data_IF_907114218827
#
_entry.id   IF_907114218827
#
_cell.length_a   1.000
_cell.length_b   1.000
_cell.length_c   1.000
_cell.angle_alpha   90.00
_cell.angle_beta   90.00
_cell.angle_gamma   90.00
#
_symmetry.space_group_name_H-M   'P 1'
#
loop_
_entity.id
_entity.type
_entity.pdbx_description
1 polymer ?
#
# COMPACT_ATOMS: atom_id res chain seq x y z
N UNK A 1 7.39 -28.20 -39.56
CA UNK A 1 6.46 -29.12 -39.07
C UNK A 1 6.67 -30.52 -38.46
N UNK A 2 8.20 -30.79 -38.05
CA UNK A 2 8.72 -32.23 -37.94
C UNK A 2 9.11 -32.31 -36.19
N UNK A 3 9.12 -30.74 -35.24
CA UNK A 3 9.24 -31.09 -34.48
C UNK A 3 8.50 -31.30 -33.24
N UNK A 4 7.71 -31.74 -33.20
CA UNK A 4 6.33 -32.02 -32.18
C UNK A 4 5.69 -33.49 -32.17
N UNK A 5 6.65 -34.29 -32.76
CA UNK A 5 6.17 -35.87 -32.30
C UNK A 5 7.59 -36.45 -31.65
N UNK A 6 7.17 -36.69 -29.97
CA UNK A 6 7.71 -37.09 -29.04
C UNK A 6 6.77 -37.45 -27.49
N UNK A 7 6.81 -38.76 -27.45
CA UNK A 7 6.14 -39.41 -26.30
C UNK A 7 5.05 -38.76 -24.98
N UNK A 8 4.01 -39.28 -24.88
CA UNK A 8 2.91 -39.42 -24.13
C UNK A 8 3.63 -39.54 -22.22
N UNK A 9 3.55 -38.01 -21.70
CA UNK A 9 3.95 -38.38 -20.17
C UNK A 9 3.27 -36.55 -19.77
N UNK A 10 2.00 -36.90 -19.95
CA UNK A 10 0.77 -35.42 -19.81
C UNK A 10 1.55 -34.49 -18.94
N UNK A 11 2.00 -34.99 -17.51
CA UNK A 11 2.53 -33.62 -16.53
C UNK A 11 3.80 -33.00 -16.79
N UNK A 12 5.04 -33.93 -17.43
CA UNK A 12 5.96 -33.22 -18.06
C UNK A 12 5.52 -32.12 -19.49
N UNK A 13 4.37 -32.66 -20.10
CA UNK A 13 4.13 -31.81 -21.41
C UNK A 13 3.90 -30.87 -21.27
N UNK A 14 2.56 -30.54 -20.38
CA UNK A 14 2.04 -29.54 -19.55
C UNK A 14 3.24 -28.27 -19.09
N UNK A 15 4.40 -29.20 -18.14
CA UNK A 15 4.73 -27.80 -17.58
C UNK A 15 6.02 -27.49 -18.69
N UNK A 16 6.45 -28.27 -20.14
CA UNK A 16 7.14 -27.60 -20.93
C UNK A 16 5.91 -26.93 -21.78
N UNK A 17 5.10 -27.40 -22.06
CA UNK A 17 3.81 -26.22 -22.71
C UNK A 17 3.94 -24.65 -22.09
N UNK A 18 4.21 -24.71 -20.97
CA UNK A 18 3.86 -23.42 -20.14
C UNK A 18 5.38 -22.71 -19.83
N UNK A 19 6.52 -23.45 -20.45
CA UNK A 19 7.96 -23.15 -20.25
C UNK A 19 7.75 -22.63 -21.39
N UNK A 20 7.45 -23.27 -22.85
CA UNK A 20 8.07 -22.58 -24.03
C UNK A 20 6.54 -21.52 -24.21
N UNK A 21 5.76 -21.33 -24.13
CA UNK A 21 4.43 -20.48 -24.16
C UNK A 21 5.34 -18.95 -23.83
N UNK A 22 6.00 -18.71 -22.57
CA UNK A 22 6.08 -17.86 -21.61
C UNK A 22 7.85 -17.27 -21.97
N UNK A 23 8.44 -17.93 -22.76
CA UNK A 23 9.89 -18.11 -23.59
C UNK A 23 9.75 -17.23 -24.83
N UNK A 24 8.45 -17.95 -25.68
CA UNK A 24 7.84 -16.87 -27.21
C UNK A 24 7.57 -15.37 -26.78
N UNK A 25 6.63 -15.62 -25.22
CA UNK A 25 6.21 -14.20 -25.13
C UNK A 25 7.04 -12.80 -24.82
N UNK A 26 8.56 -13.88 -24.23
CA UNK A 26 9.03 -12.66 -23.38
C UNK A 26 10.54 -12.33 -24.66
N UNK A 27 10.26 -13.56 -25.90
CA UNK A 27 11.47 -13.25 -26.85
C UNK A 27 10.69 -12.58 -28.28
N UNK A 28 9.14 -12.26 -28.18
CA UNK A 28 8.50 -11.61 -29.28
C UNK A 28 8.69 -12.43 -30.14
N UNK A 29 8.64 -13.65 -29.79
CA UNK A 29 8.57 -14.72 -31.00
C UNK A 29 7.16 -15.13 -31.57
N UNK A 30 6.38 -14.29 -31.51
CA UNK A 30 4.78 -14.45 -32.06
C UNK A 30 3.98 -15.30 -32.90
N UNK A 31 4.39 -15.44 -33.76
CA UNK A 31 4.39 -15.87 -35.34
C UNK A 31 4.33 -17.73 -34.58
N UNK A 32 5.61 -18.04 -33.87
CA UNK A 32 5.96 -19.58 -33.70
C UNK A 32 4.75 -19.80 -32.20
N UNK A 33 4.17 -19.11 -31.30
CA UNK A 33 3.53 -18.72 -30.44
C UNK A 33 2.14 -19.06 -30.83
N UNK A 34 1.98 -18.29 -32.19
CA UNK A 34 0.57 -18.47 -33.18
C UNK A 34 0.20 -19.96 -33.37
N UNK A 35 1.37 -20.21 -34.48
CA UNK A 35 1.37 -21.80 -34.80
C UNK A 35 1.35 -22.62 -33.83
N UNK A 36 1.63 -22.37 -32.80
CA UNK A 36 2.01 -23.77 -31.51
C UNK A 36 0.59 -23.60 -31.17
N UNK A 37 -0.30 -22.50 -30.87
CA UNK A 37 -1.81 -22.50 -29.96
C UNK A 37 -2.78 -22.92 -31.43
N UNK A 38 -2.74 -22.87 -32.10
CA UNK A 38 -3.37 -23.56 -33.53
C UNK A 38 -3.11 -24.67 -33.69
N UNK A 39 -2.05 -25.17 -33.58
CA UNK A 39 -1.64 -26.47 -33.43
C UNK A 39 -2.39 -27.98 -32.49
N UNK A 40 -2.28 -26.92 -31.54
CA UNK A 40 -2.79 -27.72 -30.31
C UNK A 40 -4.70 -27.74 -30.79
N UNK A 41 -4.64 -26.70 -30.34
CA UNK A 41 -6.38 -26.64 -30.78
C UNK A 41 -6.90 -27.68 -31.99
N UNK A 42 -5.79 -27.91 -33.51
CA UNK A 42 -6.88 -28.30 -34.12
C UNK A 42 -6.46 -29.94 -33.36
N UNK A 43 -5.54 -30.31 -32.66
CA UNK A 43 -5.31 -31.85 -31.98
C UNK A 43 -5.88 -32.13 -31.62
N UNK A 44 -7.12 -31.59 -31.22
CA UNK A 44 -8.03 -31.26 -30.00
C UNK A 44 -7.37 -31.57 -28.49
N UNK A 45 -5.84 -31.12 -28.33
CA UNK A 45 -4.99 -30.83 -27.36
C UNK A 45 -5.77 -29.25 -26.57
N UNK A 46 -6.47 -29.79 -25.35
CA UNK A 46 -6.39 -28.31 -24.37
C UNK A 46 -5.50 -27.62 -23.91
N UNK A 47 -5.31 -26.43 -24.26
CA UNK A 47 -4.70 -25.75 -23.54
C UNK A 47 -5.27 -24.65 -22.77
N UNK A 48 -5.04 -24.76 -21.46
CA UNK A 48 -5.64 -23.29 -20.70
C UNK A 48 -4.87 -22.38 -20.96
N UNK A 49 -5.57 -21.49 -21.65
CA UNK A 49 -4.64 -20.35 -21.94
C UNK A 49 -4.92 -19.60 -19.97
N UNK A 50 -3.30 -19.17 -19.45
CA UNK A 50 -3.35 -18.92 -18.68
C UNK A 50 -3.18 -17.82 -17.95
N UNK A 51 -3.60 -17.03 -16.63
CA UNK A 51 -3.81 -15.54 -16.62
C UNK A 51 -2.24 -14.98 -16.50
N UNK A 52 -1.54 -15.89 -16.04
CA UNK A 52 0.06 -15.17 -16.21
C UNK A 52 0.74 -15.10 -17.26
N UNK A 53 0.33 -15.75 -18.68
CA UNK A 53 0.19 -15.57 -20.11
C UNK A 53 0.41 -13.89 -20.33
N UNK A 54 -1.36 -13.51 -19.94
CA UNK A 54 -1.37 -12.29 -20.27
C UNK A 54 -0.72 -11.03 -19.61
N UNK A 55 -0.23 -11.32 -18.11
CA UNK A 55 0.64 -10.56 -17.56
C UNK A 55 1.60 -10.29 -18.02
N UNK A 56 2.39 -11.15 -18.24
CA UNK A 56 3.61 -11.50 -18.88
C UNK A 56 3.95 -10.36 -20.13
N UNK A 57 2.60 -11.12 -21.11
CA UNK A 57 2.48 -9.99 -22.68
C UNK A 57 2.55 -8.67 -21.92
N UNK A 58 1.96 -8.43 -21.24
CA UNK A 58 2.14 -6.92 -20.51
C UNK A 58 2.95 -6.73 -20.20
N UNK A 59 3.60 -7.20 -19.24
CA UNK A 59 4.78 -6.40 -18.51
C UNK A 59 5.73 -6.43 -19.89
N UNK A 60 5.62 -7.28 -20.31
CA UNK A 60 6.93 -7.41 -21.75
C UNK A 60 6.42 -6.28 -23.06
N UNK A 61 5.58 -5.79 -22.77
CA UNK A 61 4.70 -4.86 -23.51
C UNK A 61 4.86 -5.55 -25.02
N UNK A 62 4.55 -7.20 -25.43
CA UNK A 62 4.11 -7.31 -25.89
C UNK A 62 2.56 -7.73 -26.37
N UNK A 63 2.08 -6.73 -26.93
CA UNK A 63 0.48 -7.14 -27.23
C UNK A 63 0.07 -7.39 -28.63
N UNK A 64 0.44 -8.18 -29.73
CA UNK A 64 0.68 -8.64 -30.36
C UNK A 64 0.50 -10.12 -29.96
N UNK A 65 1.43 -10.88 -29.33
CA UNK A 65 1.53 -12.01 -28.05
C UNK A 65 0.23 -12.39 -27.47
N UNK A 66 -0.33 -11.02 -27.49
CA UNK A 66 -1.64 -10.91 -26.18
C UNK A 66 -2.67 -11.09 -26.96
N UNK A 67 -2.52 -10.73 -27.95
CA UNK A 67 -3.98 -10.59 -29.03
C UNK A 67 -4.05 -12.20 -29.17
N UNK A 68 -2.57 -12.90 -29.43
CA UNK A 68 -2.97 -14.18 -30.73
C UNK A 68 -3.19 -15.20 -28.74
N UNK A 69 -2.99 -14.62 -27.41
CA UNK A 69 -3.71 -15.31 -26.55
C UNK A 69 -5.13 -15.29 -26.25
N UNK A 70 -5.80 -14.30 -26.28
CA UNK A 70 -6.83 -13.79 -26.96
C UNK A 70 -7.91 -14.59 -27.48
N UNK A 71 -7.28 -14.65 -28.57
CA UNK A 71 -7.72 -15.14 -29.90
C UNK A 71 -7.73 -17.06 -29.85
N UNK A 72 -6.69 -17.95 -28.74
CA UNK A 72 -7.04 -18.78 -28.83
C UNK A 72 -7.38 -19.41 -27.22
N UNK A 73 -8.12 -18.18 -26.55
CA UNK A 73 -8.68 -18.60 -24.87
C UNK A 73 -10.02 -18.91 -24.98
N UNK A 74 -10.64 -19.94 -24.56
CA UNK A 74 -11.65 -20.21 -24.43
C UNK A 74 -13.08 -19.83 -23.51
N UNK A 75 -12.12 -19.05 -22.61
CA UNK A 75 -12.71 -18.56 -20.96
C UNK A 75 -13.81 -17.04 -21.93
N UNK A 76 -14.60 -16.55 -21.18
CA UNK A 76 -15.25 -15.37 -21.50
C UNK A 76 -14.24 -14.27 -21.95
N UNK A 77 -14.90 -13.20 -22.83
CA UNK A 77 -13.78 -11.44 -22.49
C UNK A 77 -14.37 -11.08 -21.45
N UNK A 78 -15.43 -11.42 -21.07
CA UNK A 78 -15.92 -10.65 -19.29
C UNK A 78 -14.46 -11.54 -18.11
N UNK A 79 -14.03 -12.66 -18.43
CA UNK A 79 -13.18 -13.46 -17.32
C UNK A 79 -11.83 -12.84 -17.68
N UNK A 80 -11.49 -12.99 -18.57
CA UNK A 80 -10.28 -12.35 -19.07
C UNK A 80 -9.79 -11.39 -19.12
N UNK A 81 -10.80 -10.06 -19.82
CA UNK A 81 -10.83 -8.79 -19.11
C UNK A 81 -11.17 -8.57 -17.84
N UNK A 82 -11.41 -9.14 -16.92
CA UNK A 82 -11.55 -8.84 -15.35
C UNK A 82 -9.97 -9.41 -14.41
N UNK A 83 -9.95 -10.27 -14.94
CA UNK A 83 -8.35 -10.63 -14.37
C UNK A 83 -7.54 -9.54 -15.05
N UNK A 84 -7.56 -9.42 -16.38
CA UNK A 84 -6.41 -8.03 -16.71
C UNK A 84 -6.73 -6.69 -16.07
N UNK A 85 -8.21 -5.94 -15.93
CA UNK A 85 -7.99 -4.75 -15.36
C UNK A 85 -7.34 -4.69 -13.98
N UNK A 86 -7.82 -5.99 -13.41
CA UNK A 86 -7.87 -6.06 -11.74
C UNK A 86 -5.79 -6.25 -11.31
N UNK A 87 -5.35 -6.63 -12.54
CA UNK A 87 -4.21 -6.95 -12.46
C UNK A 87 -2.87 -5.54 -12.58
N UNK A 88 -3.90 -4.87 -14.00
CA UNK A 88 -3.27 -3.52 -14.49
C UNK A 88 -3.15 -2.37 -13.51
N UNK A 89 -4.00 -2.86 -11.97
CA UNK A 89 -4.63 -1.94 -10.80
C UNK A 89 -3.37 -1.61 -10.17
N UNK A 90 -2.11 -1.04 -9.91
CA UNK A 90 -0.92 -0.47 -9.09
C UNK A 90 0.10 0.09 -9.68
N UNK A 91 0.42 0.70 -8.88
CA UNK A 91 1.92 2.03 -9.53
C UNK A 91 2.74 1.56 -10.59
N UNK A 92 2.79 0.38 -10.89
CA UNK A 92 3.72 -0.05 -11.82
C UNK A 92 3.63 0.00 -13.08
N UNK A 93 1.63 -0.37 -12.87
CA UNK A 93 0.87 -0.85 -14.23
C UNK A 93 -0.07 -0.18 -14.96
N UNK A 94 -0.75 1.47 -13.98
CA UNK A 94 -1.10 2.23 -14.86
C UNK A 94 -0.96 2.51 -16.33
N UNK A 95 0.89 2.86 -16.70
CA UNK A 95 1.42 3.15 -17.53
C UNK A 95 1.38 1.72 -18.51
N UNK A 96 1.08 0.56 -18.38
CA UNK A 96 0.93 -0.23 -18.97
C UNK A 96 -0.18 -0.55 -19.35
N UNK A 97 -1.43 -0.08 -18.16
CA UNK A 97 -2.79 -0.09 -19.06
C UNK A 97 -2.82 0.67 -19.86
N UNK A 98 -2.40 2.04 -19.64
CA UNK A 98 -2.47 3.00 -21.29
C UNK A 98 -1.58 2.68 -22.05
N UNK A 99 -0.84 2.13 -22.27
CA UNK A 99 0.21 1.73 -23.30
C UNK A 99 -0.73 0.68 -24.36
N UNK A 100 -1.14 -0.39 -23.67
CA UNK A 100 -2.40 -1.17 -23.76
C UNK A 100 -3.70 -0.51 -24.73
N UNK A 101 -4.05 0.53 -24.02
CA UNK A 101 -5.33 1.03 -24.54
C UNK A 101 -4.64 1.81 -25.89
N UNK A 102 -3.57 2.72 -25.85
CA UNK A 102 -2.76 3.05 -27.03
C UNK A 102 -2.76 2.30 -28.12
N UNK A 103 -2.22 0.86 -27.54
CA UNK A 103 -2.06 -0.33 -28.76
C UNK A 103 -3.11 -0.86 -29.30
N UNK A 104 -4.55 -0.62 -28.08
CA UNK A 104 -5.57 -0.70 -29.14
C UNK A 104 -5.99 0.42 -30.26
N UNK A 105 -5.79 1.41 -29.55
CA UNK A 105 -5.86 2.45 -30.52
C UNK A 105 -5.34 3.40 -31.42
N UNK A 106 -4.03 1.98 -31.56
CA UNK A 106 -3.23 2.67 -33.01
C UNK A 106 -3.67 2.42 -34.27
N UNK A 107 -2.96 3.30 -35.05
CA UNK A 107 -3.60 3.55 -36.56
C UNK A 107 -2.69 2.15 -36.90
N UNK A 108 -1.84 1.95 -36.26
CA UNK A 108 -1.33 0.29 -37.07
C UNK A 108 -1.81 -0.30 -38.21
N UNK A 109 -0.98 -0.68 -39.26
CA UNK A 109 -1.74 -1.06 -40.40
C UNK A 109 -1.72 -2.89 -40.19
N UNK A 110 -2.56 -3.35 -40.24
CA UNK A 110 -2.62 -5.24 -40.08
C UNK A 110 -1.17 -5.88 -40.35
N UNK A 111 -0.90 -5.16 -41.44
CA UNK A 111 0.77 -5.88 -42.01
C UNK A 111 1.72 -5.46 -41.19
N UNK A 112 1.62 -4.60 -39.96
CA UNK A 112 2.52 -4.23 -39.52
C UNK A 112 2.95 -5.13 -38.15
N UNK A 113 1.70 -6.25 -38.33
CA UNK A 113 1.71 -6.43 -36.69
C UNK A 113 2.59 -8.11 -36.61
N UNK A 114 3.06 -8.53 -35.74
CA UNK A 114 3.76 -9.82 -35.63
C UNK A 114 2.98 -11.36 -35.65
N UNK A 115 1.75 -11.36 -36.93
CA UNK A 115 1.34 -12.58 -36.87
C UNK A 115 1.77 -13.68 -37.91
N UNK A 116 1.57 -14.97 -37.71
CA UNK A 116 2.02 -15.84 -38.70
C UNK A 116 1.41 -15.13 -40.45
N UNK A 117 0.39 -15.00 -40.38
CA UNK A 117 -0.82 -13.90 -41.52
C UNK A 117 0.15 -13.58 -42.55
N UNK A 118 0.98 -12.69 -41.66
CA UNK A 118 1.54 -11.38 -42.96
C UNK A 118 3.24 -12.02 -42.98
N UNK A 119 3.32 -13.34 -42.87
CA UNK A 119 4.52 -14.05 -43.78
C UNK A 119 4.33 -14.60 -44.92
N UNK A 120 5.53 -14.47 -45.60
CA UNK A 120 5.25 -14.79 -47.20
C UNK A 120 5.32 -16.18 -47.56
N UNK A 121 4.41 -16.64 -46.32
CA UNK A 121 4.33 -18.43 -46.61
C UNK A 121 3.12 -18.44 -47.51
N UNK A 122 2.68 -19.95 -47.90
CA UNK A 122 1.64 -20.07 -49.18
C UNK A 122 0.39 -20.21 -48.98
N UNK A 123 -0.73 -19.62 -49.13
CA UNK A 123 -2.68 -19.34 -48.84
C UNK A 123 -3.09 -20.83 -48.18
N UNK A 124 -2.39 -21.83 -48.85
CA UNK A 124 -2.84 -23.34 -48.49
C UNK A 124 -2.59 -23.48 -46.92
N UNK A 125 -1.87 -22.83 -46.34
CA UNK A 125 -1.78 -23.17 -44.81
C UNK A 125 -2.38 -22.22 -43.87
N UNK A 126 -2.56 -21.19 -44.22
CA UNK A 126 -3.36 -20.00 -43.83
C UNK A 126 -4.85 -20.16 -43.04
N UNK A 127 -5.48 -20.64 -44.25
CA UNK A 127 -6.96 -20.93 -44.19
C UNK A 127 -7.44 -22.70 -43.70
N UNK A 128 -6.26 -23.20 -43.60
CA UNK A 128 -6.75 -24.16 -42.81
C UNK A 128 -6.58 -24.76 -41.47
N UNK A 129 -5.25 -23.31 -40.64
CA UNK A 129 -5.39 -23.23 -39.47
C UNK A 129 -6.31 -21.99 -38.97
N UNK A 130 -7.00 -21.01 -39.57
CA UNK A 130 -7.45 -19.71 -39.23
C UNK A 130 -6.84 -19.53 -38.83
N UNK A 131 -5.66 -19.04 -38.61
CA UNK A 131 -4.40 -17.97 -38.18
C UNK A 131 -5.48 -16.60 -38.36
N UNK A 132 -4.83 -15.91 -37.50
CA UNK A 132 -5.32 -14.18 -37.30
C UNK A 132 -4.80 -13.48 -38.67
N UNK A 133 -6.11 -13.15 -39.38
CA UNK A 133 -6.12 -12.56 -40.27
C UNK A 133 -6.68 -10.94 -40.61
N UNK A 134 -6.47 -10.54 -41.42
CA UNK A 134 -7.05 -8.89 -40.84
C UNK A 134 -8.53 -8.30 -39.89
N UNK A 135 -9.53 -9.31 -41.16
CA UNK A 135 -10.14 -9.74 -40.30
C UNK A 135 -10.53 -10.03 -38.70
N UNK A 136 -10.41 -10.89 -38.76
CA UNK A 136 -10.48 -11.66 -37.45
C UNK A 136 -9.59 -10.99 -35.94
N UNK A 137 -8.48 -10.05 -36.48
CA UNK A 137 -8.12 -8.98 -36.05
C UNK A 137 -8.57 -7.31 -35.84
N UNK A 138 -8.99 -7.29 -36.59
CA UNK A 138 -10.55 -5.84 -36.18
C UNK A 138 -11.36 -6.43 -35.03
N UNK A 139 -11.44 -7.50 -35.84
CA UNK A 139 -13.22 -7.97 -34.87
C UNK A 139 -12.58 -7.85 -33.33
N UNK A 140 -11.46 -8.77 -33.51
CA UNK A 140 -10.90 -9.07 -31.85
C UNK A 140 -10.94 -7.96 -31.31
N UNK A 141 -9.94 -6.53 -31.68
CA UNK A 141 -9.84 -5.51 -31.18
C UNK A 141 -11.30 -4.58 -30.92
N UNK A 142 -11.98 -4.94 -31.79
CA UNK A 142 -13.44 -4.25 -31.63
C UNK A 142 -14.27 -4.86 -30.23
N UNK A 143 -14.29 -5.89 -29.98
CA UNK A 143 -14.42 -7.12 -28.96
C UNK A 143 -13.82 -6.55 -27.86
N UNK A 144 -12.69 -6.61 -27.90
CA UNK A 144 -12.26 -5.46 -26.64
C UNK A 144 -12.56 -4.59 -25.97
N UNK A 145 -12.46 -3.35 -27.19
CA UNK A 145 -12.64 -2.16 -27.18
C UNK A 145 -13.96 -2.28 -26.51
N UNK A 146 -15.02 -2.44 -26.76
CA UNK A 146 -16.20 -2.36 -26.65
C UNK A 146 -16.46 -2.84 -24.93
N UNK A 147 -16.22 -4.08 -24.99
CA UNK A 147 -16.11 -4.72 -23.43
C UNK A 147 -15.12 -3.98 -22.81
N UNK A 148 -14.54 -3.70 -22.59
CA UNK A 148 -13.67 -2.27 -21.88
C UNK A 148 -14.53 -1.08 -21.58
N UNK A 149 -14.73 -0.27 -22.64
CA UNK A 149 -16.02 0.82 -22.41
C UNK A 149 -17.05 0.33 -21.83
N UNK A 150 -18.01 -0.85 -22.25
CA UNK A 150 -18.88 -1.28 -21.88
C UNK A 150 -18.56 -1.82 -19.78
N UNK A 151 -17.55 -2.14 -19.35
CA UNK A 151 -16.85 -2.16 -18.08
C UNK A 151 -16.90 -0.99 -17.36
N UNK A 152 -16.49 0.42 -18.13
CA UNK A 152 -16.20 1.56 -17.30
C UNK A 152 -17.31 2.07 -16.91
N UNK A 153 -18.67 2.03 -18.10
CA UNK A 153 -19.67 2.76 -17.91
C UNK A 153 -20.52 1.92 -16.84
N UNK A 154 -20.34 0.65 -16.70
CA UNK A 154 -20.81 -0.23 -15.70
C UNK A 154 -20.16 0.29 -14.07
N UNK A 155 -18.87 0.90 -14.09
CA UNK A 155 -18.51 1.38 -13.01
C UNK A 155 -19.06 2.65 -13.06
N UNK A 156 -19.55 3.52 -13.41
CA UNK A 156 -19.74 4.57 -13.20
C UNK A 156 -21.51 4.85 -13.18
N UNK A 157 -22.03 3.58 -13.99
CA UNK A 157 -23.61 3.88 -13.57
C UNK A 157 -23.63 3.29 -11.59
N UNK A 158 -22.65 2.66 -11.79
CA UNK A 158 -22.92 2.00 -9.92
C UNK A 158 -22.39 2.93 -8.98
N UNK A 159 -21.53 3.88 -9.37
CA UNK A 159 -21.05 5.39 -9.00
C UNK A 159 -22.63 6.43 -8.50
N UNK A 160 -22.79 6.65 -9.59
CA UNK A 160 -23.88 7.21 -9.55
C UNK A 160 -25.37 6.46 -9.09
N UNK A 161 -24.95 5.07 -9.16
CA UNK A 161 -26.12 4.21 -8.22
C UNK A 161 -26.37 4.37 -6.95
N UNK A 162 -25.10 4.45 -6.41
CA UNK A 162 -24.65 4.67 -4.78
C UNK A 162 -24.91 6.06 -4.48
N UNK A 163 -24.94 7.27 -5.20
CA UNK A 163 -24.69 8.39 -4.68
C UNK A 163 -25.56 9.23 -5.99
N UNK A 164 -26.62 9.46 -5.90
CA UNK A 164 -27.33 10.35 -6.99
C UNK A 164 -27.59 11.59 -6.35
N UNK A 165 -27.39 12.83 -6.75
CA UNK A 165 -27.83 13.86 -6.52
C UNK A 165 -27.44 14.83 -5.03
N UNK A 166 -26.56 13.47 -4.08
CA UNK A 166 -26.32 13.76 -2.75
C UNK A 166 -27.03 12.66 -1.98
N UNK A 167 -28.21 12.17 -2.81
CA UNK A 167 -28.93 11.33 -1.85
C UNK A 167 -28.28 9.67 -2.13
N UNK A 168 -27.87 9.14 -0.74
CA UNK A 168 -27.08 7.77 -0.71
C UNK A 168 -28.10 6.83 -1.01
N UNK A 169 -28.26 5.69 -1.61
CA UNK A 169 -29.30 4.74 -2.41
C UNK A 169 -29.28 3.95 -0.98
N UNK A 170 -30.61 3.72 -0.73
CA UNK A 170 -31.07 2.86 0.29
C UNK A 170 -30.74 0.95 0.03
N UNK A 171 -30.65 0.41 1.24
CA UNK A 171 -30.17 -0.99 0.91
C UNK A 171 -30.86 -2.06 0.12
N UNK A 172 -32.31 -1.77 0.18
CA UNK A 172 -33.17 -2.84 -0.91
C UNK A 172 -33.18 -2.39 -2.68
N UNK A 173 -32.96 -0.93 -2.65
CA UNK A 173 -32.47 -0.40 -4.09
C UNK A 173 -31.16 -1.26 -4.64
N UNK A 174 -30.07 -1.15 -3.90
CA UNK A 174 -28.71 -1.93 -3.83
C UNK A 174 -29.00 -3.39 -4.08
N UNK A 175 -29.56 -3.95 -3.60
CA UNK A 175 -30.10 -5.28 -3.69
C UNK A 175 -30.59 -5.54 -4.61
N UNK A 176 -31.44 -4.77 -5.38
CA UNK A 176 -32.29 -5.39 -6.57
C UNK A 176 -30.97 -4.92 -8.11
N UNK A 177 -30.45 -3.63 -7.46
CA UNK A 177 -29.30 -3.28 -8.88
C UNK A 177 -28.52 -4.45 -8.88
N UNK A 178 -28.15 -4.96 -7.89
CA UNK A 178 -26.38 -6.17 -7.67
C UNK A 178 -27.48 -7.19 -8.28
N UNK A 179 -28.65 -7.93 -7.89
CA UNK A 179 -29.59 -8.84 -8.12
C UNK A 179 -29.52 -9.34 -10.17
N UNK A 180 -29.64 -7.70 -10.40
CA UNK A 180 -30.02 -7.60 -11.88
C UNK A 180 -28.61 -7.30 -12.63
N UNK A 181 -27.82 -7.88 -11.63
CA UNK A 181 -26.15 -7.84 -12.59
C UNK A 181 -24.89 -8.40 -12.30
N UNK A 182 -25.20 -9.51 -11.63
CA UNK A 182 -24.34 -10.71 -10.95
C UNK A 182 -22.89 -10.70 -11.48
N UNK A 183 -23.14 -10.46 -13.11
CA UNK A 183 -21.79 -10.58 -13.57
C UNK A 183 -20.91 -9.52 -13.18
N UNK A 184 -20.80 -8.21 -12.92
CA UNK A 184 -20.59 -7.35 -12.21
C UNK A 184 -19.37 -7.84 -10.81
N UNK A 185 -20.37 -8.56 -10.27
CA UNK A 185 -19.80 -9.09 -8.72
C UNK A 185 -18.15 -9.30 -8.58
N UNK A 186 -17.37 -9.51 -9.79
CA UNK A 186 -15.98 -9.80 -10.02
C UNK A 186 -14.83 -8.76 -9.99
N UNK A 187 -15.90 -7.31 -10.58
CA UNK A 187 -15.85 -6.55 -10.79
C UNK A 187 -15.29 -5.18 -9.86
N UNK A 188 -16.39 -5.51 -8.62
CA UNK A 188 -16.76 -5.01 -7.79
C UNK A 188 -15.13 -4.58 -6.55
N UNK A 189 -14.46 -5.42 -7.12
CA UNK A 189 -13.35 -5.73 -5.70
C UNK A 189 -12.08 -5.58 -6.67
N UNK A 190 -11.83 -4.54 -7.22
CA UNK A 190 -11.12 -4.44 -7.92
C UNK A 190 -9.56 -3.68 -7.28
N UNK A 191 -8.67 -3.20 -7.72
CA UNK A 191 -7.71 -2.03 -6.76
C UNK A 191 -7.98 -0.49 -7.58
N UNK A 192 -8.51 -0.43 -8.38
CA UNK A 192 -9.01 1.32 -8.81
C UNK A 192 -9.92 1.06 -8.58
N UNK A 193 -11.16 0.40 -8.44
CA UNK A 193 -12.45 0.29 -8.00
C UNK A 193 -12.64 -0.90 -6.80
N UNK A 194 -12.56 -0.41 -5.77
CA UNK A 194 -13.28 -1.16 -4.56
C UNK A 194 -14.43 -0.77 -4.15
N UNK A 195 -15.70 -1.45 -4.22
CA UNK A 195 -17.34 -0.73 -3.96
C UNK A 195 -16.68 -0.69 -2.59
N UNK A 196 -16.58 -1.33 -1.52
CA UNK A 196 -16.43 -1.14 -0.32
C UNK A 196 -15.75 0.26 0.02
N UNK A 197 -14.53 0.20 -0.50
CA UNK A 197 -13.78 1.54 -0.07
C UNK A 197 -14.61 2.47 -0.53
N UNK A 198 -15.07 2.58 -1.82
CA UNK A 198 -15.79 3.50 -2.55
C UNK A 198 -16.97 4.09 -1.81
N UNK A 199 -17.69 2.90 -1.15
CA UNK A 199 -19.17 3.43 -0.36
C UNK A 199 -18.74 4.11 0.88
N UNK A 200 -17.70 3.58 1.46
CA UNK A 200 -17.16 4.09 2.70
C UNK A 200 -16.98 5.75 2.48
N UNK A 201 -16.09 6.18 1.16
CA UNK A 201 -15.42 7.41 1.08
C UNK A 201 -16.60 8.05 0.68
N UNK A 202 -17.45 7.70 0.57
CA UNK A 202 -19.01 8.34 -0.01
C UNK A 202 -20.07 8.55 1.19
N UNK A 203 -19.46 8.05 2.12
CA UNK A 203 -20.73 7.94 3.04
C UNK A 203 -21.80 7.28 3.48
N UNK A 204 -22.01 6.40 2.51
CA UNK A 204 -23.23 5.35 1.72
C UNK A 204 -23.37 4.71 3.35
N UNK A 205 -24.69 4.20 3.43
CA UNK A 205 -25.39 3.73 4.48
C UNK A 205 -24.65 2.32 5.47
N UNK A 206 -24.76 2.35 6.58
CA UNK A 206 -24.08 1.00 7.06
C UNK A 206 -24.65 -0.37 6.49
N UNK A 207 -25.69 -0.25 6.58
CA UNK A 207 -26.82 -1.40 6.10
C UNK A 207 -26.57 -1.82 4.77
N UNK A 208 -25.93 -1.10 3.90
CA UNK A 208 -25.43 -1.21 2.44
C UNK A 208 -23.74 -1.45 2.39
N UNK A 209 -23.03 -0.96 3.51
CA UNK A 209 -21.78 -1.19 3.73
C UNK A 209 -21.62 -3.15 4.20
N UNK A 210 -22.49 -3.18 5.12
CA UNK A 210 -22.78 -4.48 6.14
C UNK A 210 -23.11 -5.84 5.00
N UNK A 211 -23.76 -4.78 3.98
CA UNK A 211 -24.67 -5.96 3.27
C UNK A 211 -23.42 -5.57 1.82
N UNK A 212 -22.32 -5.21 1.78
CA UNK A 212 -21.35 -5.08 0.36
C UNK A 212 -20.81 -6.43 1.19
N UNK A 213 -19.92 -6.03 2.56
CA UNK A 213 -19.12 -7.06 3.16
C UNK A 213 -19.75 -9.04 2.91
N UNK A 214 -20.85 -8.75 3.89
CA UNK A 214 -21.45 -10.10 3.84
C UNK A 214 -21.59 -10.80 2.15
N UNK A 215 -22.26 -9.94 0.93
CA UNK A 215 -22.14 -10.80 -0.36
C UNK A 215 -20.78 -11.00 -1.02
N UNK A 216 -20.11 -9.83 -0.84
CA UNK A 216 -19.34 -10.23 -1.82
C UNK A 216 -17.66 -11.03 -1.03
N UNK A 217 -18.16 -11.87 0.17
CA UNK A 217 -17.15 -12.61 0.14
C UNK A 217 -15.83 -12.63 0.03
N UNK A 218 -15.23 -11.44 0.63
CA UNK A 218 -13.92 -11.08 0.82
C UNK A 218 -12.93 -12.10 1.65
N UNK A 219 -11.95 -12.18 1.00
CA UNK A 219 -11.40 -13.42 2.04
C UNK A 219 -10.82 -12.70 3.38
N UNK A 220 -10.60 -11.54 3.32
CA UNK A 220 -10.30 -10.60 4.53
C UNK A 220 -10.89 -8.99 4.34
N UNK A 221 -11.16 -8.11 5.42
CA UNK A 221 -11.06 -6.83 5.06
C UNK A 221 -9.60 -6.30 5.60
N UNK A 222 -8.27 -7.03 5.24
CA UNK A 222 -7.40 -6.71 5.47
C UNK A 222 -6.55 -6.73 4.08
N UNK A 223 -6.61 -5.46 3.11
CA UNK A 223 -6.75 -5.38 1.79
C UNK A 223 -7.10 -3.43 1.42
N UNK A 224 -6.24 -3.44 0.61
CA UNK A 224 -6.34 -1.99 0.11
C UNK A 224 -5.01 -1.33 -0.93
N UNK A 225 -5.25 -0.14 -1.46
CA UNK A 225 -4.80 0.47 -2.61
C UNK A 225 -3.20 1.19 -2.19
N UNK A 226 -1.77 0.33 -2.54
CA UNK A 226 -0.94 0.36 -2.05
C UNK A 226 -0.56 2.52 -2.52
N UNK A 227 -0.14 2.95 -1.66
CA UNK A 227 0.36 4.50 -1.84
C UNK A 227 2.00 4.14 -1.99
N UNK A 228 2.25 4.85 -2.92
CA UNK A 228 3.56 5.20 -3.08
C UNK A 228 3.80 6.87 -2.09
N UNK A 229 4.97 6.94 -1.19
CA UNK A 229 5.29 8.25 -0.90
C UNK A 229 6.18 8.71 -1.20
N UNK A 230 6.25 10.11 -1.91
CA UNK A 230 7.36 10.84 -2.55
C UNK A 230 8.09 11.62 -1.71
N UNK A 231 8.31 11.54 -0.57
CA UNK A 231 8.69 12.07 0.85
C UNK A 231 9.79 10.90 1.13
N UNK A 232 11.61 11.15 1.25
CA UNK A 232 12.13 10.45 1.88
C UNK A 232 12.54 10.94 3.71
N UNK A 233 11.35 11.06 4.38
CA UNK A 233 11.42 11.36 5.22
C UNK A 233 12.24 10.92 6.05
N UNK A 234 12.41 9.52 5.99
CA UNK A 234 13.88 9.08 7.12
C UNK A 234 15.49 9.80 6.98
N UNK A 235 15.45 10.18 5.27
CA UNK A 235 17.01 10.95 5.15
C UNK A 235 16.68 12.47 6.18
N UNK A 236 15.96 13.25 5.79
CA UNK A 236 15.29 14.06 6.72
C UNK A 236 15.88 13.91 8.35
N UNK A 237 14.87 12.73 8.50
CA UNK A 237 14.88 12.22 10.07
C UNK A 237 16.56 11.95 10.22
N UNK A 238 17.08 10.76 9.46
CA UNK A 238 18.65 11.07 9.73
C UNK A 238 19.95 12.13 9.99
N UNK A 239 19.59 12.91 8.73
CA UNK A 239 20.67 14.20 8.92
C UNK A 239 20.11 15.65 9.87
N UNK A 240 18.39 15.41 10.55
CA UNK A 240 18.49 16.12 11.40
C UNK A 240 19.48 15.52 12.76
N UNK A 241 19.17 14.20 13.16
CA UNK A 241 19.64 13.72 13.98
C UNK A 241 21.12 13.66 14.11
N UNK A 242 22.06 13.59 13.10
CA UNK A 242 23.68 13.30 12.74
C UNK A 242 23.86 15.16 12.87
N UNK A 243 22.84 16.03 12.97
CA UNK A 243 23.20 17.44 13.17
C UNK A 243 23.24 17.58 14.72
N UNK A 244 22.01 17.24 15.18
CA UNK A 244 21.86 17.12 16.51
C UNK A 244 23.55 16.69 17.79
N UNK A 245 23.33 15.40 16.77
CA UNK A 245 24.67 14.60 17.44
C UNK A 245 26.36 15.74 17.32
N UNK A 246 25.60 15.99 16.49
CA UNK A 246 27.49 16.88 15.88
C UNK A 246 27.82 18.32 17.07
N UNK A 247 26.72 18.79 17.40
CA UNK A 247 26.36 20.54 17.87
C UNK A 247 26.32 20.09 19.35
N UNK A 248 25.68 18.59 20.07
CA UNK A 248 26.47 18.10 20.90
C UNK A 248 27.96 18.01 21.03
N UNK A 249 28.33 17.28 20.20
CA UNK A 249 30.09 17.40 20.88
C UNK A 249 30.46 17.76 21.09
N UNK A 250 30.91 19.41 19.85
CA UNK A 250 31.38 20.46 19.64
C UNK A 250 30.94 21.20 20.93
N UNK A 251 29.87 21.05 21.95
CA UNK A 251 29.82 21.67 22.67
C UNK A 251 30.21 21.13 24.23
N UNK A 252 30.83 19.69 24.54
CA UNK A 252 30.92 19.38 25.25
C UNK A 252 32.07 19.37 25.49
N UNK A 253 33.22 20.04 25.15
CA UNK A 253 34.51 20.49 24.95
C UNK A 253 34.53 21.76 26.09
N UNK A 254 33.21 22.49 25.57
CA UNK A 254 33.79 23.64 26.67
C UNK A 254 34.01 23.62 27.97
N UNK A 255 33.79 24.75 29.01
CA UNK A 255 34.43 24.75 30.38
C UNK A 255 33.07 25.03 31.21
N UNK A 256 31.80 26.02 30.66
CA UNK A 256 31.18 25.57 30.98
C UNK A 256 30.60 24.17 31.29
N UNK A 257 30.35 23.33 30.16
CA UNK A 257 30.07 21.76 30.41
C UNK A 257 30.94 20.99 31.28
N UNK A 258 31.61 21.16 31.32
CA UNK A 258 33.10 20.48 32.33
C UNK A 258 32.94 20.57 33.58
N UNK A 259 32.53 22.33 33.46
CA UNK A 259 32.28 22.40 35.58
C UNK A 259 30.41 21.82 35.98
N UNK A 260 29.87 21.82 35.40
CA UNK A 260 28.34 20.97 35.12
C UNK A 260 28.30 20.08 35.75
N UNK A 261 29.10 19.09 34.64
CA UNK A 261 29.19 17.58 34.69
C UNK A 261 30.22 16.98 36.08
N UNK A 262 30.97 18.27 36.32
CA UNK A 262 31.97 17.73 37.50
C UNK A 262 30.65 18.00 38.66
N UNK A 263 30.26 18.56 38.51
CA UNK A 263 29.06 19.51 39.24
C UNK A 263 28.01 18.35 39.76
N UNK A 264 27.33 17.71 38.93
CA UNK A 264 26.63 16.23 39.04
C UNK A 264 27.16 15.15 38.93
N UNK A 265 28.21 14.97 38.95
CA UNK A 265 29.36 13.54 38.33
C UNK A 265 29.24 12.50 39.47
N UNK A 266 28.22 12.33 40.70
CA UNK A 266 27.68 11.57 41.86
C UNK A 266 26.81 11.04 41.23
N UNK A 267 25.63 11.86 40.02
CA UNK A 267 24.50 11.29 39.84
C UNK A 267 24.15 9.70 39.39
N UNK A 268 25.01 9.12 38.81
CA UNK A 268 25.98 8.01 38.08
C UNK A 268 25.32 8.00 36.60
N UNK A 269 26.37 7.11 35.72
CA UNK A 269 25.73 7.08 33.78
C UNK A 269 25.36 8.04 33.45
N UNK A 270 25.44 9.17 33.53
CA UNK A 270 25.19 10.22 32.94
C UNK A 270 24.44 10.76 31.45
N UNK A 271 25.52 9.71 30.70
CA UNK A 271 25.00 10.27 29.23
C UNK A 271 25.90 9.06 28.42
N UNK A 272 25.16 7.99 27.76
CA UNK A 272 25.50 6.91 27.70
C UNK A 272 25.20 6.64 26.30
N UNK A 273 25.85 7.68 25.33
CA UNK A 273 25.77 7.56 23.78
C UNK A 273 25.36 6.28 23.21
N UNK A 274 24.25 5.38 23.85
CA UNK A 274 24.42 3.85 23.17
C UNK A 274 22.61 3.79 22.24
N UNK A 275 22.31 4.86 22.40
CA UNK A 275 21.06 5.41 21.69
C UNK A 275 20.55 5.55 19.98
N UNK A 276 22.08 6.33 19.61
CA UNK A 276 21.38 6.66 17.92
C UNK A 276 22.07 5.73 17.22
N UNK A 277 23.36 4.82 17.46
CA UNK A 277 23.75 3.75 16.78
C UNK A 277 22.71 2.94 16.00
N UNK A 278 21.84 2.68 16.51
CA UNK A 278 21.05 1.32 15.89
C UNK A 278 19.41 2.16 14.92
N UNK A 279 20.27 3.62 14.14
CA UNK A 279 19.09 3.81 13.12
C UNK A 279 19.09 3.19 12.20
N UNK A 280 18.93 1.74 11.74
CA UNK A 280 18.53 0.78 11.04
C UNK A 280 17.57 0.13 10.72
N UNK A 281 16.40 0.74 9.46
CA UNK A 281 15.70 -0.22 9.26
C UNK A 281 15.11 0.25 7.63
N UNK A 282 15.16 -0.68 6.69
CA UNK A 282 15.22 0.21 5.73
C UNK A 282 13.30 0.34 5.58
N UNK A 283 13.51 1.83 6.03
CA UNK A 283 12.11 2.43 5.45
C UNK A 283 11.12 2.40 4.17
N UNK A 284 9.61 1.43 4.46
CA UNK A 284 9.09 1.30 3.14
C UNK A 284 8.69 2.99 2.92
N UNK A 285 9.02 3.63 1.76
CA UNK A 285 8.37 4.53 1.31
C UNK A 285 6.89 4.40 1.01
N UNK A 286 5.93 3.27 1.51
CA UNK A 286 4.52 2.89 0.81
C UNK A 286 3.94 2.36 2.22
N UNK A 287 2.25 3.06 2.26
CA UNK A 287 1.64 2.66 2.62
C UNK A 287 0.34 2.10 2.15
N UNK A 288 -0.97 1.75 3.00
CA UNK A 288 -2.17 1.02 2.44
C UNK A 288 -3.12 1.80 2.86
N UNK A 289 -3.95 2.21 1.87
CA UNK A 289 -5.32 2.77 2.19
C UNK A 289 -6.96 1.56 2.12
N UNK A 290 -6.70 1.05 3.22
CA UNK A 290 -7.53 -0.56 3.80
C UNK A 290 -9.20 0.12 3.72
N UNK A 291 -10.27 -0.54 3.70
CA UNK A 291 -11.12 -0.37 4.61
C UNK A 291 -11.17 0.51 5.87
N UNK A 292 -10.32 -0.06 6.74
CA UNK A 292 -10.48 0.66 7.76
C UNK A 292 -9.92 1.77 7.38
N UNK A 293 -8.66 2.15 7.12
CA UNK A 293 -8.27 3.48 6.81
C UNK A 293 -9.02 4.51 6.65
N UNK A 294 -9.83 3.90 5.15
CA UNK A 294 -11.02 5.00 4.28
C UNK A 294 -11.54 5.39 5.49
N UNK A 295 -12.81 4.60 6.76
CA UNK A 295 -13.34 4.86 7.67
C UNK A 295 -12.88 5.68 8.82
N UNK A 296 -11.67 5.41 8.86
CA UNK A 296 -10.76 6.30 9.99
C UNK A 296 -10.68 7.45 9.88
N UNK A 297 -10.23 7.67 8.42
CA UNK A 297 -9.55 9.14 7.59
C UNK A 297 -11.05 9.69 7.80
N UNK A 298 -12.25 9.70 7.79
CA UNK A 298 -13.66 10.27 8.08
C UNK A 298 -13.89 10.41 9.39
N UNK A 299 -13.23 10.21 10.25
CA UNK A 299 -13.65 9.90 12.00
C UNK A 299 -15.22 9.03 11.35
N UNK A 300 -15.06 8.09 10.64
CA UNK A 300 -16.27 7.49 10.76
C UNK A 300 -16.28 5.96 11.75
N UNK A 301 -16.61 6.31 12.91
CA UNK A 301 -16.22 5.10 13.85
C UNK A 301 -17.76 4.50 13.84
N UNK A 302 -19.03 4.38 13.65
CA UNK A 302 -19.57 3.29 13.41
C UNK A 302 -18.79 2.62 12.66
N UNK A 303 -18.76 2.97 11.31
CA UNK A 303 -17.94 2.15 10.09
C UNK A 303 -16.93 1.09 10.31
N UNK A 304 -15.45 2.07 11.11
CA UNK A 304 -14.95 1.27 11.64
C UNK A 304 -15.28 0.10 12.62
N UNK A 305 -16.12 0.37 13.35
CA UNK A 305 -16.50 -0.90 14.71
C UNK A 305 -16.99 -2.20 13.62
N UNK A 306 -17.87 -1.53 12.57
CA UNK A 306 -18.29 -3.25 11.62
C UNK A 306 -17.19 -3.32 10.98
N UNK A 307 -16.17 -2.81 10.41
CA UNK A 307 -14.96 -3.41 9.85
C UNK A 307 -14.26 -4.02 10.71
N UNK A 308 -14.06 -3.90 12.12
CA UNK A 308 -13.35 -4.34 12.93
C UNK A 308 -14.11 -5.76 13.32
N UNK A 309 -15.22 -5.51 13.80
CA UNK A 309 -15.68 -6.81 14.26
C UNK A 309 -15.75 -7.69 12.70
N UNK A 310 -15.86 -7.80 11.80
CA UNK A 310 -15.51 -8.01 10.96
C UNK A 310 -14.11 -8.81 10.46
N UNK A 311 -13.33 -8.79 11.39
CA UNK A 311 -11.50 -8.92 11.24
C UNK A 311 -10.46 -8.40 9.90
N UNK A 312 -10.85 -6.85 10.39
CA UNK A 312 -9.94 -5.54 10.20
C UNK A 312 -8.94 -5.67 11.07
N UNK A 313 -8.04 -5.53 10.64
CA UNK A 313 -6.64 -5.48 11.68
C UNK A 313 -6.11 -3.87 11.95
N UNK A 314 -5.98 -3.10 12.88
CA UNK A 314 -5.83 -1.82 12.92
C UNK A 314 -3.87 -2.11 13.14
N UNK A 315 -3.57 -2.95 12.97
CA UNK A 315 -2.23 -3.17 13.10
C UNK A 315 -1.71 -3.66 11.79
N UNK A 316 -2.20 -3.64 10.65
CA UNK A 316 -1.94 -4.26 9.37
C UNK A 316 -1.06 -3.60 8.24
N UNK A 317 0.15 -3.87 8.42
CA UNK A 317 1.21 -4.20 7.76
C UNK A 317 2.04 -2.93 7.80
N UNK A 318 1.46 -1.76 7.40
CA UNK A 318 1.99 -0.42 7.65
C UNK A 318 1.06 0.22 8.99
N UNK A 319 1.97 1.57 9.76
CA UNK A 319 1.57 2.50 10.42
C UNK A 319 0.42 3.32 10.61
N UNK A 320 -0.73 2.55 10.88
CA UNK A 320 -2.31 3.51 10.22
C UNK A 320 -2.15 5.24 10.99
N UNK A 321 -1.42 5.45 11.80
CA UNK A 321 -1.66 6.68 12.29
C UNK A 321 -0.47 7.35 11.89
N UNK A 322 0.47 6.76 11.54
CA UNK A 322 1.34 7.60 10.44
C UNK A 322 0.91 7.78 9.42
N UNK A 323 0.51 7.17 8.72
CA UNK A 323 -0.07 6.68 7.24
C UNK A 323 -1.42 7.96 7.34
N UNK A 324 -2.02 8.16 8.32
CA UNK A 324 -3.61 9.21 7.94
C UNK A 324 -2.58 10.38 8.44
N UNK A 325 -1.14 10.59 9.35
CA UNK A 325 -0.97 12.04 9.98
C UNK A 325 0.08 12.34 7.73
N UNK A 326 0.21 11.75 7.41
CA UNK A 326 1.12 12.02 6.12
C UNK A 326 0.20 12.84 4.94
N UNK A 327 -1.10 12.05 5.36
CA UNK A 327 -1.74 12.51 4.38
C UNK A 327 -2.72 14.28 4.71
N UNK A 328 -2.72 14.50 6.05
CA UNK A 328 -3.61 15.62 6.68
C UNK A 328 -4.69 15.20 7.16
N UNK A 329 -4.68 14.18 7.38
CA UNK A 329 -6.31 13.14 7.68
C UNK A 329 -6.10 12.61 9.27
N UNK A 330 -4.98 12.69 9.76
CA UNK A 330 -5.01 12.48 11.57
C UNK A 330 -5.50 13.89 12.22
N UNK A 331 -6.34 13.57 13.37
CA UNK A 331 -6.96 14.49 14.14
C UNK A 331 -7.09 14.61 15.66
N UNK A 332 -7.45 14.41 16.40
CA UNK A 332 -7.20 13.72 18.00
C UNK A 332 -8.67 12.94 18.04
N UNK A 333 -9.77 13.18 17.42
CA UNK A 333 -11.03 12.20 17.49
C UNK A 333 -10.27 10.60 16.76
N UNK A 334 -9.80 10.86 15.96
CA UNK A 334 -9.38 9.02 14.97
C UNK A 334 -7.75 8.60 15.65
N UNK A 335 -7.13 9.39 16.40
CA UNK A 335 -6.02 8.88 17.03
C UNK A 335 -6.64 8.37 18.53
N UNK A 336 -7.98 9.09 19.35
CA UNK A 336 -7.69 8.42 20.30
C UNK A 336 -8.77 6.94 19.93
N UNK A 337 -9.90 7.41 19.15
CA UNK A 337 -10.38 6.09 18.33
C UNK A 337 -9.35 4.56 18.45
N UNK A 338 -8.37 5.22 17.59
CA UNK A 338 -7.25 4.28 17.09
C UNK A 338 -6.60 3.42 18.24
N UNK A 339 -5.86 4.74 19.11
CA UNK A 339 -5.38 3.97 20.47
C UNK A 339 -6.38 3.15 21.04
N UNK A 340 -7.77 3.46 21.51
CA UNK A 340 -8.68 2.70 22.54
C UNK A 340 -8.88 1.13 21.30
N UNK A 341 -8.88 1.12 20.73
CA UNK A 341 -9.35 -0.05 19.35
C UNK A 341 -8.06 -0.97 18.93
N UNK A 342 -6.87 -1.35 20.27
CA UNK A 342 -6.24 -2.54 19.64
C UNK A 342 -4.79 -1.80 19.20
N UNK A 343 -4.79 -1.02 18.80
CA UNK A 343 -3.42 -0.66 18.26
C UNK A 343 -2.00 -0.80 19.15
N UNK A 344 -1.05 -1.43 18.41
CA UNK A 344 0.36 -1.71 19.02
C UNK A 344 1.20 -0.85 19.04
N UNK A 345 1.20 -0.13 20.40
CA UNK A 345 2.71 0.82 20.60
C UNK A 345 3.82 0.11 20.15
N UNK A 346 4.39 0.71 19.44
CA UNK A 346 5.87 0.00 18.95
C UNK A 346 6.71 0.06 20.38
N UNK A 347 7.00 -1.29 20.92
CA UNK A 347 8.23 -1.72 21.94
C UNK A 347 9.63 -0.77 21.98
N UNK A 348 9.83 -0.09 21.02
CA UNK A 348 11.18 0.67 21.32
C UNK A 348 10.45 2.12 20.38
N UNK A 349 9.91 2.99 21.86
CA UNK A 349 9.70 4.21 21.37
C UNK A 349 10.80 5.51 20.41
N UNK A 350 11.87 4.59 20.56
CA UNK A 350 13.43 5.28 20.23
C UNK A 350 13.25 6.24 18.69
N UNK A 351 12.26 5.49 17.67
CA UNK A 351 12.61 5.60 16.65
C UNK A 351 11.27 5.56 15.78
N UNK A 352 10.27 6.21 16.65
CA UNK A 352 8.82 6.33 16.22
C UNK A 352 8.86 7.41 15.40
N UNK A 353 8.53 7.25 14.07
CA UNK A 353 8.29 9.10 13.12
C UNK A 353 7.31 9.40 13.68
N UNK A 354 6.29 9.23 14.23
CA UNK A 354 5.44 9.68 14.64
C UNK A 354 5.58 10.98 15.68
N UNK A 355 6.48 10.53 16.79
CA UNK A 355 6.75 11.33 17.78
C UNK A 355 8.01 12.45 17.28
N UNK A 356 8.74 11.75 15.92
CA UNK A 356 9.63 12.88 15.98
C UNK A 356 8.70 13.96 15.32
N UNK A 357 7.89 13.65 13.92
CA UNK A 357 7.50 14.48 12.86
C UNK A 357 6.19 15.39 13.93
N UNK A 358 5.45 14.84 15.21
CA UNK A 358 4.95 15.40 16.14
C UNK A 358 5.74 16.68 16.93
N UNK A 359 6.79 16.79 16.98
CA UNK A 359 7.89 17.53 17.98
C UNK A 359 8.64 18.42 17.12
N UNK A 360 8.49 17.84 15.98
CA UNK A 360 9.10 18.76 14.71
C UNK A 360 8.28 20.36 14.24
N UNK A 361 6.76 20.02 13.88
CA UNK A 361 5.89 20.23 13.71
C UNK A 361 4.98 20.58 14.66
N UNK A 362 5.33 20.77 15.92
CA UNK A 362 4.62 21.44 17.09
C UNK A 362 3.51 20.63 17.54
N UNK A 363 2.75 19.39 16.82
CA UNK A 363 1.60 18.72 16.90
C UNK A 363 1.63 18.20 18.56
N UNK A 364 1.56 19.09 19.29
CA UNK A 364 1.91 19.08 20.74
C UNK A 364 0.62 17.80 21.63
N UNK A 365 -1.01 18.27 21.04
CA UNK A 365 -2.19 17.61 20.86
C UNK A 365 -1.39 15.92 20.62
N UNK A 366 -1.22 15.89 19.59
CA UNK A 366 -1.18 14.28 19.30
C UNK A 366 0.04 13.43 20.43
N UNK A 367 0.88 14.21 20.43
CA UNK A 367 1.59 14.03 21.55
C UNK A 367 1.23 13.52 23.08
N UNK A 368 0.57 14.23 23.53
CA UNK A 368 -0.29 14.42 24.76
C UNK A 368 -1.42 13.28 24.94
N UNK A 369 -1.97 12.99 23.91
CA UNK A 369 -2.45 11.90 23.51
C UNK A 369 -2.34 10.64 23.36
N UNK A 370 -1.01 10.60 23.30
CA UNK A 370 -0.24 9.35 22.52
C UNK A 370 0.22 8.77 23.63
N UNK A 371 0.99 10.03 24.26
CA UNK A 371 1.89 9.73 25.87
C UNK A 371 0.84 9.08 26.89
N UNK A 372 -0.13 9.61 26.70
CA UNK A 372 -1.27 9.72 27.72
C UNK A 372 -1.88 8.51 28.15
N UNK A 373 -2.08 7.79 26.58
CA UNK A 373 -2.33 6.18 26.28
C UNK A 373 -1.48 5.31 26.48
N UNK A 374 -0.05 5.27 26.41
CA UNK A 374 1.05 4.56 26.95
C UNK A 374 1.28 4.55 28.37
N UNK A 375 1.27 5.56 28.91
CA UNK A 375 1.06 5.92 30.57
C UNK A 375 -0.10 5.10 31.19
N UNK A 376 -1.25 5.24 30.39
CA UNK A 376 -2.44 4.03 30.82
C UNK A 376 -2.16 2.77 30.59
N UNK A 377 -1.48 2.18 29.33
CA UNK A 377 -1.48 0.69 29.45
C UNK A 377 -0.18 -0.07 30.23
N UNK A 378 0.97 1.18 30.62
CA UNK A 378 1.60 0.64 31.82
C UNK A 378 1.06 0.42 33.10
N UNK A 379 0.46 1.07 33.84
CA UNK A 379 -0.67 1.32 35.00
C UNK A 379 -1.24 0.01 35.16
N UNK A 380 -1.88 -0.54 33.77
CA UNK A 380 -2.50 -1.79 33.64
C UNK A 380 -1.52 -3.12 33.38
N UNK A 381 -0.73 -2.72 32.84
CA UNK A 381 0.56 -3.78 32.67
C UNK A 381 1.03 -4.44 34.19
N UNK A 382 1.48 -2.99 34.50
CA UNK A 382 2.35 -2.91 35.78
C UNK A 382 1.13 -3.84 36.77
N UNK A 383 -0.20 -3.45 37.16
CA UNK A 383 -0.93 -4.15 38.12
C UNK A 383 -1.14 -6.24 37.68
N UNK A 384 -0.58 -6.68 36.18
CA UNK A 384 -0.39 -7.69 35.95
C UNK A 384 0.86 -8.44 35.92
N UNK A 385 1.72 -7.47 36.90
CA UNK A 385 2.91 -8.38 37.14
C UNK A 385 4.35 -8.92 35.80
N UNK A 386 4.03 -8.51 34.70
CA UNK A 386 5.38 -8.91 33.79
C UNK A 386 5.98 -7.27 33.81
N UNK A 387 6.96 -7.62 34.37
CA UNK A 387 8.51 -6.61 34.67
C UNK A 387 9.41 -5.97 33.61
N UNK A 388 9.53 -4.84 33.27
CA UNK A 388 10.79 -3.96 32.74
C UNK A 388 11.71 -4.36 32.09
N UNK A 389 11.44 -4.34 30.63
CA UNK A 389 12.67 -3.59 30.24
C UNK A 389 12.69 -3.13 28.91
N UNK A 390 13.73 -1.88 28.68
CA UNK A 390 14.29 -1.04 27.35
C UNK A 390 13.34 0.12 27.23
N UNK A 391 13.00 0.99 28.47
CA UNK A 391 12.87 2.40 27.99
C UNK A 391 13.66 3.34 28.10
N UNK A 392 14.72 3.09 27.53
CA UNK A 392 15.71 3.56 26.76
C UNK A 392 15.54 4.30 25.27
N UNK A 393 15.33 6.31 25.81
CA UNK A 393 15.25 6.85 24.16
C UNK A 393 13.92 7.99 24.41
N UNK A 394 13.89 8.59 25.67
CA UNK A 394 13.20 9.75 25.85
C UNK A 394 14.15 10.94 25.72
N UNK A 395 15.25 10.59 26.64
CA UNK A 395 16.44 11.97 26.06
C UNK A 395 16.59 12.43 24.55
N UNK A 396 16.15 11.41 23.54
CA UNK A 396 16.10 12.37 21.84
C UNK A 396 15.35 13.41 21.57
N UNK A 397 13.79 12.87 22.26
CA UNK A 397 13.01 13.61 21.54
C UNK A 397 12.98 15.02 22.22
N UNK A 398 13.86 14.63 23.85
CA UNK A 398 13.77 16.13 24.45
C UNK A 398 14.73 17.17 23.73
N UNK A 399 16.02 16.45 23.14
CA UNK A 399 16.83 16.90 22.30
C UNK A 399 16.26 17.64 20.91
N UNK A 400 15.34 16.71 20.19
CA UNK A 400 14.73 17.14 18.97
C UNK A 400 13.66 18.45 20.16
N UNK A 401 12.88 18.71 20.73
CA UNK A 401 12.37 19.42 21.35
C UNK A 401 12.55 20.65 21.20
N UNK A 402 14.18 20.38 22.04
CA UNK A 402 14.85 21.57 21.81
C UNK A 402 15.54 22.07 20.66
N UNK A 403 15.72 21.66 19.39
CA UNK A 403 16.36 22.03 18.63
C UNK A 403 15.36 22.35 17.68
N UNK A 404 13.94 21.89 17.89
CA UNK A 404 13.23 22.60 17.30
C UNK A 404 12.30 23.75 18.13
N UNK A 405 12.82 23.82 19.40
CA UNK A 405 12.03 25.31 20.28
C UNK A 405 10.47 24.58 20.36
N UNK A 406 10.13 23.25 20.73
CA UNK A 406 9.37 23.00 20.86
C UNK A 406 9.15 22.78 22.63
N UNK A 407 8.87 23.59 23.15
CA UNK A 407 8.96 23.66 24.59
C UNK A 407 8.32 22.81 25.35
N UNK A 408 6.58 22.55 25.01
CA UNK A 408 5.59 22.29 24.89
C UNK A 408 5.80 20.77 24.91
N UNK A 409 6.13 20.31 24.14
CA UNK A 409 6.91 18.77 23.94
C UNK A 409 7.68 18.40 24.86
N UNK A 410 8.54 19.15 25.18
CA UNK A 410 9.45 18.96 26.65
C UNK A 410 8.70 18.67 28.11
N UNK A 411 7.25 19.33 28.32
CA UNK A 411 6.40 19.42 29.13
C UNK A 411 6.08 17.89 29.61
N UNK A 412 5.17 17.63 27.63
CA UNK A 412 4.34 16.24 28.18
C UNK A 412 5.35 15.13 28.36
N UNK A 413 6.52 15.33 27.33
CA UNK A 413 7.24 14.41 27.62
C UNK A 413 7.86 13.94 29.11
N UNK A 414 8.43 15.22 29.82
CA UNK A 414 8.57 15.21 31.35
C UNK A 414 7.53 14.52 32.06
N UNK A 415 5.97 15.09 31.59
CA UNK A 415 5.43 14.68 32.54
C UNK A 415 4.91 13.01 32.32
N UNK A 416 5.29 12.37 31.28
CA UNK A 416 5.10 11.04 31.03
C UNK A 416 6.17 9.94 31.50
N UNK A 417 7.71 10.83 31.84
CA UNK A 417 8.69 10.31 32.51
C UNK A 417 8.70 10.27 33.91
N UNK A 418 7.51 11.10 34.49
CA UNK A 418 7.53 11.09 36.11
C UNK A 418 6.66 10.07 36.80
N UNK A 419 6.22 9.62 35.92
CA UNK A 419 5.51 8.18 36.71
C UNK A 419 6.28 7.21 36.66
N UNK A 420 8.06 7.32 36.12
CA UNK A 420 8.24 6.06 36.35
C UNK A 420 9.65 6.53 37.37
N UNK A 421 9.57 5.66 38.80
CA UNK A 421 10.57 6.46 39.53
C UNK A 421 11.73 6.52 38.82
N UNK A 422 12.16 7.97 38.94
CA UNK A 422 13.62 8.29 38.66
C UNK A 422 13.85 10.04 38.86
N UNK A 423 14.90 10.07 39.65
CA UNK A 423 15.34 11.64 40.52
C UNK A 423 15.14 12.36 39.25
N UNK A 424 13.96 13.46 39.62
CA UNK A 424 13.79 14.29 38.78
C UNK A 424 14.74 15.57 38.64
N UNK A 425 15.33 15.48 39.59
CA UNK A 425 16.80 16.16 39.31
C UNK A 425 17.59 15.61 38.33
N UNK A 426 17.88 14.30 38.08
CA UNK A 426 18.67 13.64 36.92
C UNK A 426 18.48 14.26 35.65
N UNK A 427 16.56 14.26 35.06
CA UNK A 427 16.20 14.81 33.73
C UNK A 427 16.49 15.99 33.43
N UNK A 428 16.03 16.74 35.01
CA UNK A 428 16.59 18.82 34.74
C UNK A 428 17.71 18.99 34.34
N UNK A 429 18.88 17.99 34.98
CA UNK A 429 20.58 18.40 34.95
C UNK A 429 20.75 18.12 33.46
N UNK A 430 19.93 16.81 32.44
CA UNK A 430 20.36 16.55 31.60
C UNK A 430 19.99 17.43 30.68
N UNK A 431 18.37 18.23 30.75
CA UNK A 431 17.88 18.95 29.61
C UNK A 431 18.36 20.40 29.70
N UNK A 432 18.64 20.80 31.58
CA UNK A 432 19.76 21.76 30.95
C UNK A 432 21.55 21.97 30.47
N UNK A 433 21.98 20.82 30.81
CA UNK A 433 23.40 20.38 30.11
C UNK A 433 23.14 20.24 28.36
N UNK A 434 21.85 20.25 27.91
CA UNK A 434 21.37 20.09 26.56
C UNK A 434 21.28 21.58 26.10
N UNK A 435 20.36 22.00 26.76
CA UNK A 435 20.44 23.26 26.27
C UNK A 435 21.48 24.80 25.91
N UNK A 436 22.69 24.26 26.91
CA UNK A 436 23.78 25.08 26.78
C UNK A 436 24.31 24.65 25.46
N UNK A 437 24.23 23.48 25.03
CA UNK A 437 24.56 22.82 24.27
C UNK A 437 24.12 23.55 22.76
N UNK A 438 23.09 23.91 22.39
CA UNK A 438 22.47 24.58 21.60
C UNK A 438 23.27 26.31 20.80
N UNK A 439 22.94 26.82 22.36
CA UNK A 439 22.94 29.00 22.07
C UNK A 439 22.71 29.09 23.00
N UNK A 440 23.38 30.43 23.49
CA UNK A 440 22.91 31.08 24.68
C UNK A 440 21.57 31.82 24.49
N UNK A 441 21.59 32.24 23.07
CA UNK A 441 19.78 32.83 23.21
C UNK A 441 18.40 31.56 23.15
N UNK A 442 19.30 30.83 23.23
CA UNK A 442 17.19 29.71 22.68
C UNK A 442 17.29 29.61 24.24
N UNK A 443 18.70 29.13 25.57
CA UNK A 443 18.11 29.39 27.10
C UNK A 443 17.68 30.63 27.30
N UNK A 444 17.58 31.82 27.13
CA UNK A 444 16.72 32.94 27.67
C UNK A 444 15.14 33.04 27.20
N UNK A 445 15.12 32.01 26.30
CA UNK A 445 13.64 32.05 25.78
C UNK A 445 13.00 30.86 26.54
N UNK A 446 13.50 29.90 27.08
CA UNK A 446 12.82 28.93 27.68
C UNK A 446 12.46 29.38 29.57
#
# INVERSE_FOLDING_TARGET
>A
MNIFKGHDNKNNDILNNSNIIKKWIKSFNNKFLEIFLRYLKKENKSIDIKNEYYKLAIDQKNFDGWIILFNNDERSINEILCYILNEFEGDRNEEQLDNFLKYLNSSKSFNEMDFYYNDKYGNEDKDKYSFLNEYMFKYKILEIKTNIETYKEKIEEIKDTLIKDGKVMDKQSFKNYIKNNDSLMRLLKGKNFDILIYSIENFVSKDVIEYIINEFSYKNLNYGNKIKTTNNDYTEIKQTFEKIIINYKNNKDSSIYQNIKNHYKESGDLLTNRSYNNLYSKYKTTYRKTPLYTALSKNNFEIADVLINNGSNINYKEDIIYSLYRENLLNCENLNYILNHGYNVSKWLANDKKIYHWIKCSNNEFLEIYFNYIQNMKKENIKNNIQKNNECILEQYYKLSIYYNNYNAIIILYNYYSGIEKDENIILCRLFLFFMSFEEERYKKF
#
